data_IF_486819514270
#
_entry.id   IF_486819514270
#
_cell.length_a   1.000
_cell.length_b   1.000
_cell.length_c   1.000
_cell.angle_alpha   90.00
_cell.angle_beta   90.00
_cell.angle_gamma   90.00
#
_symmetry.space_group_name_H-M   'P 1'
#
loop_
_entity.id
_entity.type
_entity.pdbx_description
1 polymer ?
#
# COMPACT_ATOMS: atom_id res chain seq x y z
N UNK A 1 -44.31 61.15 23.47
CA UNK A 1 -43.43 61.42 22.18
C UNK A 1 -43.32 60.28 21.57
N UNK A 2 -44.10 59.65 20.62
CA UNK A 2 -44.39 57.92 20.42
C UNK A 2 -43.07 57.62 19.75
N UNK A 3 -41.75 57.10 20.13
CA UNK A 3 -40.63 55.99 19.32
C UNK A 3 -41.27 54.84 18.48
N UNK A 4 -41.72 54.47 17.23
CA UNK A 4 -42.16 53.79 16.62
C UNK A 4 -41.06 53.19 16.45
N UNK A 5 -41.19 51.50 16.51
CA UNK A 5 -40.16 50.78 16.67
C UNK A 5 -39.94 49.84 15.18
N UNK A 6 -39.55 50.17 14.41
CA UNK A 6 -39.38 48.94 12.79
C UNK A 6 -38.51 47.71 13.01
N UNK A 7 -39.05 46.84 13.30
CA UNK A 7 -38.52 45.51 13.47
C UNK A 7 -38.15 44.78 11.93
N UNK A 8 -37.17 45.05 11.63
CA UNK A 8 -36.83 44.64 10.26
C UNK A 8 -36.31 43.19 10.12
N UNK A 9 -37.36 42.08 10.29
CA UNK A 9 -36.81 40.25 10.20
C UNK A 9 -35.80 40.48 8.74
N UNK A 10 -34.65 39.99 9.09
CA UNK A 10 -33.80 39.70 8.43
C UNK A 10 -33.99 38.32 8.48
N UNK A 11 -34.40 37.33 6.85
CA UNK A 11 -34.24 36.16 6.80
C UNK A 11 -32.62 35.92 6.42
N UNK A 12 -31.69 35.13 7.48
CA UNK A 12 -30.76 33.90 7.23
C UNK A 12 -31.43 32.71 6.32
N UNK A 13 -31.41 33.31 4.86
CA UNK A 13 -31.34 31.69 4.40
C UNK A 13 -29.51 31.34 4.54
N UNK A 14 -29.86 30.20 5.65
CA UNK A 14 -28.61 29.04 5.79
C UNK A 14 -28.73 28.56 4.48
N UNK A 15 -27.78 28.56 3.76
CA UNK A 15 -27.38 27.63 3.03
C UNK A 15 -26.32 26.38 3.43
N UNK A 16 -26.60 25.60 3.72
CA UNK A 16 -26.34 24.23 4.36
C UNK A 16 -25.48 24.12 3.12
N UNK A 17 -24.14 24.82 2.72
CA UNK A 17 -23.11 24.09 1.96
C UNK A 17 -22.72 22.73 2.29
N UNK A 18 -22.99 21.37 2.46
CA UNK A 18 -22.55 20.11 2.66
C UNK A 18 -21.45 20.30 2.19
N UNK A 19 -20.40 20.56 2.71
CA UNK A 19 -19.03 20.26 2.84
C UNK A 19 -18.42 18.62 2.63
N UNK A 20 -19.37 17.80 1.66
CA UNK A 20 -18.83 16.24 1.47
C UNK A 20 -17.30 16.54 1.77
N UNK A 21 -16.75 15.81 2.64
CA UNK A 21 -15.41 15.45 3.20
C UNK A 21 -15.50 14.40 1.88
N UNK A 22 -14.53 15.11 0.77
CA UNK A 22 -13.90 14.32 -0.26
C UNK A 22 -12.54 13.53 0.62
N UNK A 23 -12.77 13.53 1.35
CA UNK A 23 -11.33 12.09 2.19
C UNK A 23 -11.54 10.74 1.20
N UNK A 24 -11.23 11.27 0.21
CA UNK A 24 -10.75 10.34 -1.14
C UNK A 24 -9.84 9.38 -0.47
N UNK A 25 -10.46 8.48 0.03
CA UNK A 25 -9.32 7.04 0.78
C UNK A 25 -9.31 6.46 -0.75
N UNK A 26 -8.40 6.83 -1.51
CA UNK A 26 -7.63 5.97 -2.41
C UNK A 26 -7.82 4.41 -1.97
N UNK A 27 -9.27 4.17 -1.94
CA UNK A 27 -9.23 2.64 -2.29
C UNK A 27 -8.74 2.30 -3.41
N UNK A 28 -7.34 1.89 -3.78
CA UNK A 28 -6.52 1.31 -4.69
C UNK A 28 -7.19 -0.09 -4.31
N UNK A 29 -8.01 -0.65 -5.21
CA UNK A 29 -8.25 -2.36 -4.99
C UNK A 29 -6.82 -2.82 -5.18
N UNK A 30 -5.78 -2.92 -4.12
CA UNK A 30 -4.71 -3.54 -4.37
C UNK A 30 -4.75 -5.31 -3.69
N UNK A 31 -3.97 -5.80 -4.19
CA UNK A 31 -4.04 -7.23 -3.69
C UNK A 31 -3.25 -6.93 -1.86
N UNK A 32 -3.87 -8.22 -1.91
CA UNK A 32 -3.16 -8.08 -0.45
C UNK A 32 -2.02 -7.72 0.19
N UNK A 33 -1.29 -6.76 0.90
CA UNK A 33 -0.07 -6.42 0.69
C UNK A 33 0.41 -6.05 2.32
N UNK A 34 1.44 -6.27 2.44
CA UNK A 34 2.68 -6.20 3.43
C UNK A 34 3.39 -5.23 3.73
N UNK A 35 3.35 -4.74 4.92
CA UNK A 35 4.59 -3.40 4.89
C UNK A 35 5.65 -4.23 5.45
N UNK A 36 6.70 -4.48 5.22
CA UNK A 36 8.02 -4.70 6.07
C UNK A 36 8.99 -3.80 6.35
N UNK A 37 9.45 -3.67 7.19
CA UNK A 37 9.88 -2.34 8.08
C UNK A 37 11.38 -2.87 9.25
N UNK A 38 12.29 -2.14 9.54
CA UNK A 38 12.58 -1.88 10.50
C UNK A 38 13.43 -0.56 10.68
N UNK A 39 13.21 0.11 11.98
CA UNK A 39 13.57 0.90 12.19
C UNK A 39 14.17 1.27 13.76
N UNK A 40 15.57 2.05 13.40
CA UNK A 40 16.30 1.96 14.84
C UNK A 40 16.03 3.30 15.24
N UNK A 41 15.71 4.12 14.80
CA UNK A 41 15.78 5.41 15.79
C UNK A 41 14.28 6.20 15.59
N UNK A 42 12.86 5.03 15.52
CA UNK A 42 11.62 5.49 15.27
C UNK A 42 10.97 6.23 13.92
N UNK A 43 12.46 6.82 13.31
CA UNK A 43 11.49 7.30 11.67
C UNK A 43 11.15 6.81 10.72
N UNK A 44 11.80 5.35 10.87
CA UNK A 44 10.90 4.38 9.67
C UNK A 44 9.45 3.52 10.39
N UNK A 45 9.32 3.69 11.36
CA UNK A 45 8.15 3.27 12.20
C UNK A 45 6.69 4.85 12.00
N UNK A 46 7.56 5.79 11.93
CA UNK A 46 6.81 7.27 11.67
C UNK A 46 6.02 7.15 10.40
N UNK A 47 6.48 6.66 9.30
CA UNK A 47 6.33 6.58 7.79
C UNK A 47 5.06 5.46 7.55
N UNK A 48 5.78 4.27 8.05
CA UNK A 48 4.56 3.53 8.49
C UNK A 48 3.31 3.50 8.99
N UNK A 49 3.24 4.04 10.19
CA UNK A 49 2.06 4.87 10.71
C UNK A 49 1.22 5.79 9.56
N UNK A 50 2.33 6.93 9.04
CA UNK A 50 1.36 7.75 7.84
C UNK A 50 1.35 6.75 6.75
N UNK A 51 1.58 5.67 6.35
CA UNK A 51 1.25 4.61 5.30
C UNK A 51 -0.08 4.05 5.62
N UNK A 52 0.20 3.51 7.24
CA UNK A 52 -1.25 2.32 7.28
C UNK A 52 -2.38 3.37 7.12
N UNK A 53 -2.54 4.56 7.34
CA UNK A 53 -3.62 5.65 7.27
C UNK A 53 -3.90 5.94 6.51
N UNK A 54 -3.32 5.22 5.06
CA UNK A 54 -3.40 5.62 3.31
C UNK A 54 -3.54 4.00 2.89
N UNK A 55 -2.85 3.09 2.78
CA UNK A 55 -3.23 2.07 2.62
C UNK A 55 -4.23 0.89 3.58
N UNK A 56 -4.97 -0.15 2.85
CA UNK A 56 -5.00 -1.24 4.27
C UNK A 56 -3.77 -2.53 4.24
N UNK A 57 -2.60 -2.40 4.58
CA UNK A 57 -1.73 -3.46 5.00
C UNK A 57 -1.54 -4.17 6.02
N UNK A 58 -0.74 -5.42 6.30
CA UNK A 58 -0.35 -5.97 7.25
C UNK A 58 0.95 -5.21 7.28
N UNK A 59 1.47 -5.33 8.85
CA UNK A 59 2.67 -4.85 9.25
C UNK A 59 3.40 -6.11 10.05
N UNK A 60 4.95 -5.62 9.90
CA UNK A 60 5.89 -6.89 9.96
C UNK A 60 7.32 -5.63 10.31
N UNK A 61 7.12 -5.73 11.26
CA UNK A 61 8.76 -5.15 11.95
C UNK A 61 9.98 -6.14 12.15
N UNK A 62 10.79 -5.70 11.58
CA UNK A 62 12.23 -6.74 11.66
C UNK A 62 12.80 -6.30 12.68
N UNK A 63 13.26 -7.00 13.97
CA UNK A 63 14.01 -6.77 15.08
C UNK A 63 15.32 -7.83 14.89
N UNK A 64 16.52 -7.09 15.53
CA UNK A 64 17.43 -7.68 15.61
C UNK A 64 17.85 -8.92 16.29
N UNK A 65 18.20 -9.94 16.01
CA UNK A 65 17.96 -11.05 17.50
C UNK A 65 19.08 -10.13 18.52
N UNK A 66 19.90 -9.77 18.62
CA UNK A 66 20.72 -9.18 19.90
C UNK A 66 19.69 -7.61 19.96
N UNK A 67 19.45 -7.62 21.39
CA UNK A 67 18.88 -6.71 21.71
C UNK A 67 19.79 -5.23 22.64
N UNK A 68 19.27 -4.17 22.10
CA UNK A 68 20.23 -2.82 22.90
C UNK A 68 21.33 -2.22 22.41
N UNK A 69 21.52 -3.49 21.03
CA UNK A 69 22.85 -2.99 20.39
C UNK A 69 22.46 -1.18 19.99
N UNK A 70 24.22 -0.65 20.13
CA UNK A 70 24.33 0.52 19.78
C UNK A 70 25.09 0.83 18.84
N UNK A 71 24.68 0.38 17.18
CA UNK A 71 25.13 1.02 16.15
C UNK A 71 25.88 2.27 16.02
N UNK A 72 25.90 2.94 16.67
CA UNK A 72 26.30 4.57 16.66
C UNK A 72 27.88 4.69 17.41
N UNK A 73 27.62 3.30 18.72
CA UNK A 73 28.93 3.80 19.50
C UNK A 73 30.12 3.66 18.61
N UNK A 74 31.24 3.63 19.42
CA UNK A 74 32.53 3.68 19.42
C UNK A 74 32.89 4.31 17.36
N UNK A 75 32.13 5.91 17.42
CA UNK A 75 32.18 6.07 16.14
C UNK A 75 31.68 5.06 14.88
N UNK A 76 30.23 4.68 14.80
CA UNK A 76 29.27 3.91 14.08
C UNK A 76 30.70 2.21 13.99
N UNK A 77 31.23 1.86 14.66
CA UNK A 77 31.82 0.61 14.43
C UNK A 77 31.43 -0.25 13.95
N UNK A 78 30.49 -0.85 15.48
CA UNK A 78 29.24 -1.91 14.56
C UNK A 78 28.65 -1.91 13.56
N UNK A 79 27.97 -0.60 13.32
CA UNK A 79 26.80 -0.84 11.78
C UNK A 79 27.92 -0.80 10.86
N UNK A 80 29.27 -0.29 11.08
CA UNK A 80 29.96 -0.54 9.65
C UNK A 80 30.70 -1.67 9.53
N UNK A 81 30.86 -2.23 10.81
CA UNK A 81 31.50 -3.95 10.69
C UNK A 81 30.51 -4.74 9.75
N UNK A 82 29.23 -4.47 9.95
CA UNK A 82 28.06 -5.06 9.71
C UNK A 82 28.36 -5.21 8.20
N UNK A 83 27.93 -4.08 7.83
CA UNK A 83 27.96 -3.58 6.44
C UNK A 83 29.24 -4.18 4.98
N UNK A 84 30.24 -4.07 5.89
CA UNK A 84 31.41 -4.69 5.57
C UNK A 84 31.80 -5.76 5.45
N UNK A 85 31.09 -7.06 6.41
CA UNK A 85 30.84 -7.96 6.31
C UNK A 85 30.02 -8.45 5.16
N UNK A 86 29.15 -7.96 4.87
CA UNK A 86 27.46 -8.01 3.76
C UNK A 86 28.61 -8.18 2.36
N UNK A 87 29.12 -6.68 2.31
CA UNK A 87 29.65 -6.42 1.36
C UNK A 87 30.92 -7.00 0.85
N UNK A 88 31.58 -7.74 1.47
CA UNK A 88 32.66 -8.62 1.32
C UNK A 88 31.96 -9.89 1.06
N UNK A 89 30.91 -10.20 1.62
CA UNK A 89 29.98 -11.99 0.98
C UNK A 89 28.91 -11.68 1.12
N UNK A 90 28.35 -11.16 -0.01
CA UNK A 90 27.49 -10.70 -0.06
C UNK A 90 26.20 -12.22 -0.18
N UNK A 91 26.75 -13.28 -0.82
CA UNK A 91 26.18 -14.67 -0.86
C UNK A 91 26.30 -15.41 0.11
N UNK A 92 26.97 -15.07 1.31
CA UNK A 92 27.09 -16.48 2.37
C UNK A 92 26.27 -15.21 3.69
N UNK A 93 25.41 -16.28 4.06
CA UNK A 93 24.30 -16.21 4.96
C UNK A 93 25.53 -15.97 6.48
N UNK A 94 26.07 -16.44 6.37
CA UNK A 94 27.46 -15.72 7.62
C UNK A 94 27.57 -14.41 7.65
N UNK A 95 27.38 -13.79 7.02
CA UNK A 95 27.80 -12.20 6.78
C UNK A 95 26.97 -11.12 6.79
N UNK A 96 25.64 -11.75 7.33
CA UNK A 96 24.37 -11.19 7.49
C UNK A 96 24.33 -11.41 9.27
N UNK A 97 24.04 -10.47 10.03
CA UNK A 97 23.42 -10.19 11.34
C UNK A 97 22.25 -11.04 11.61
N UNK A 98 22.37 -12.07 12.95
CA UNK A 98 20.81 -12.34 13.11
C UNK A 98 19.86 -11.72 13.17
N UNK A 99 18.16 -11.85 13.15
CA UNK A 99 17.55 -11.36 13.20
C UNK A 99 16.42 -12.41 14.13
N UNK A 100 15.32 -11.55 14.81
CA UNK A 100 14.08 -12.58 15.26
C UNK A 100 13.58 -13.67 14.20
N UNK A 101 12.95 -14.65 14.80
CA UNK A 101 12.49 -15.55 14.01
C UNK A 101 10.98 -14.98 13.47
N UNK A 102 10.82 -15.29 11.87
CA UNK A 102 10.14 -14.36 11.64
C UNK A 102 8.92 -15.26 11.05
N UNK A 103 7.60 -15.48 11.54
CA UNK A 103 6.45 -16.45 11.21
C UNK A 103 5.41 -16.04 10.41
N UNK A 104 5.44 -14.62 9.57
CA UNK A 104 4.24 -14.45 8.55
C UNK A 104 4.92 -15.04 7.22
N UNK A 105 4.09 -15.87 7.06
CA UNK A 105 4.10 -16.28 5.59
C UNK A 105 3.86 -15.69 4.77
N UNK A 106 4.94 -15.29 3.15
CA UNK A 106 5.30 -14.40 2.00
C UNK A 106 3.68 -14.90 1.18
N UNK A 107 3.39 -15.99 1.64
CA UNK A 107 1.98 -16.70 -0.08
C UNK A 107 1.30 -16.00 -0.02
N UNK A 108 0.49 -15.09 1.09
CA UNK A 108 -0.30 -15.18 0.92
C UNK A 108 -0.29 -13.17 0.78
N UNK A 109 0.31 -12.65 0.10
CA UNK A 109 0.79 -11.32 -0.25
C UNK A 109 1.14 -11.50 -1.88
N UNK A 110 0.40 -10.74 -2.84
CA UNK A 110 1.22 -10.31 -3.91
C UNK A 110 1.90 -8.89 -3.35
N UNK A 111 1.41 -7.50 -2.98
CA UNK A 111 2.90 -6.48 -2.94
C UNK A 111 3.09 -6.53 -1.35
N UNK A 112 4.43 -6.09 -1.51
CA UNK A 112 5.29 -6.01 -0.14
C UNK A 112 6.06 -4.46 -0.67
N UNK A 113 5.56 -3.87 0.79
CA UNK A 113 6.01 -2.63 0.99
C UNK A 113 7.33 -2.61 1.76
N UNK A 114 8.50 -2.25 1.53
CA UNK A 114 9.79 -2.67 2.46
C UNK A 114 9.64 -1.02 2.66
N UNK A 115 10.49 -0.72 4.12
CA UNK A 115 10.41 0.73 4.45
C UNK A 115 11.87 0.22 5.97
N UNK A 116 12.84 1.37 4.80
CA UNK A 116 14.35 1.05 5.83
C UNK A 116 15.05 2.27 5.51
N UNK A 117 15.89 2.38 6.94
CA UNK A 117 16.42 3.15 7.08
C UNK A 117 18.17 2.80 6.33
N UNK A 118 18.41 4.10 6.16
CA UNK A 118 19.94 3.97 4.89
C UNK A 118 21.35 4.21 6.23
N UNK A 119 21.75 3.37 5.94
CA UNK A 119 23.54 3.27 6.93
C UNK A 119 24.35 3.36 5.99
N UNK A 120 25.77 4.34 6.20
CA UNK A 120 26.39 4.66 4.98
C UNK A 120 26.36 4.20 3.57
N UNK A 121 25.08 5.19 2.93
CA UNK A 121 24.87 5.15 1.94
C UNK A 121 24.19 3.97 1.08
N UNK A 122 24.20 2.79 2.45
CA UNK A 122 23.71 1.39 2.10
C UNK A 122 22.19 1.01 2.63
N UNK A 123 21.52 -0.04 2.22
CA UNK A 123 20.53 -0.15 3.22
C UNK A 123 21.06 -1.24 4.74
N UNK A 124 20.32 -0.74 5.76
CA UNK A 124 20.93 -1.46 7.22
C UNK A 124 20.57 -2.73 6.78
N UNK A 125 21.75 -3.42 7.64
CA UNK A 125 21.88 -4.48 7.65
C UNK A 125 21.14 -5.59 8.12
N UNK A 126 20.44 -5.14 9.36
CA UNK A 126 18.99 -6.24 9.63
C UNK A 126 18.27 -6.05 8.46
N UNK A 127 17.63 -5.26 7.53
CA UNK A 127 16.77 -5.45 6.62
C UNK A 127 17.39 -6.12 5.56
N UNK A 128 18.52 -5.99 5.11
CA UNK A 128 19.02 -6.79 4.05
C UNK A 128 19.43 -8.00 4.80
N UNK A 129 19.23 -8.79 5.88
CA UNK A 129 19.03 -9.98 6.39
C UNK A 129 18.19 -10.67 6.25
N UNK A 130 16.65 -9.58 6.24
CA UNK A 130 15.31 -10.28 6.21
C UNK A 130 15.15 -10.57 4.75
N UNK A 131 15.36 -9.49 3.68
CA UNK A 131 14.87 -9.57 2.30
C UNK A 131 16.51 -10.71 1.96
N UNK A 132 17.88 -11.25 2.41
CA UNK A 132 18.46 -12.52 1.76
C UNK A 132 17.91 -13.60 2.69
N UNK A 133 17.06 -13.74 3.53
CA UNK A 133 16.40 -14.85 3.88
C UNK A 133 15.16 -14.95 2.98
N UNK A 134 14.22 -14.29 2.85
CA UNK A 134 13.06 -14.31 2.21
C UNK A 134 13.12 -13.49 0.99
N UNK A 135 13.88 -13.92 -0.08
CA UNK A 135 14.52 -13.97 -1.46
C UNK A 135 13.53 -14.57 -2.01
N UNK A 136 13.58 -16.01 -2.06
CA UNK A 136 13.12 -16.60 -2.92
C UNK A 136 11.41 -16.89 -2.66
N UNK A 137 10.96 -16.82 -1.67
CA UNK A 137 9.42 -16.33 -1.13
C UNK A 137 9.36 -14.88 -1.56
N UNK A 138 9.76 -14.02 -1.73
CA UNK A 138 9.84 -12.93 -2.99
C UNK A 138 9.46 -12.85 -4.03
N UNK A 139 10.08 -13.60 -4.87
CA UNK A 139 10.01 -13.76 -6.25
C UNK A 139 8.67 -13.75 -6.90
N UNK A 140 8.49 -13.34 -7.83
CA UNK A 140 7.35 -12.80 -8.23
C UNK A 140 6.33 -12.05 -7.54
N UNK A 141 6.24 -11.38 -6.67
CA UNK A 141 5.79 -10.97 -5.97
C UNK A 141 6.04 -8.86 -6.23
N UNK A 142 5.01 -8.27 -6.58
CA UNK A 142 5.38 -6.63 -6.23
C UNK A 142 5.52 -6.21 -5.20
N UNK A 143 7.45 -5.31 -5.52
CA UNK A 143 7.68 -4.70 -4.52
C UNK A 143 7.46 -3.09 -4.97
N UNK A 144 7.39 -2.56 -3.61
CA UNK A 144 7.34 -1.17 -3.59
C UNK A 144 9.09 -0.89 -2.38
N UNK A 145 9.68 0.18 -2.56
CA UNK A 145 10.65 0.73 -1.55
C UNK A 145 10.33 2.50 -1.33
N UNK A 146 10.63 2.38 0.61
CA UNK A 146 10.51 3.79 1.02
C UNK A 146 12.15 3.60 1.92
N UNK A 147 12.64 4.52 1.37
CA UNK A 147 14.12 4.73 2.23
C UNK A 147 14.17 5.89 3.55
N UNK A 148 14.25 5.85 4.57
CA UNK A 148 14.32 7.02 5.43
C UNK A 148 15.33 7.04 5.72
N UNK A 149 16.50 8.32 5.41
CA UNK A 149 18.08 9.01 5.27
C UNK A 149 18.17 9.79 6.20
N UNK A 150 19.11 10.40 6.78
CA UNK A 150 19.15 12.23 7.35
C UNK A 150 19.48 13.17 5.86
N UNK A 151 20.18 12.72 4.81
CA UNK A 151 20.62 13.54 4.00
C UNK A 151 20.79 13.17 2.91
N UNK A 152 21.72 11.70 3.18
CA UNK A 152 22.25 11.39 2.08
C UNK A 152 21.39 10.35 1.00
N UNK A 153 21.31 10.69 -0.31
CA UNK A 153 20.62 9.65 -1.38
C UNK A 153 21.01 8.57 -1.33
N UNK A 154 19.31 8.12 -2.06
CA UNK A 154 19.20 6.93 -1.94
C UNK A 154 19.06 5.44 -2.70
N UNK A 155 20.79 5.80 -3.93
CA UNK A 155 20.91 5.47 -4.52
C UNK A 155 21.09 3.66 -4.26
N UNK A 156 22.08 3.43 -3.35
CA UNK A 156 23.25 2.44 -2.68
C UNK A 156 21.91 1.37 -2.07
N UNK A 157 20.81 2.22 -1.48
CA UNK A 157 19.80 1.30 -1.01
C UNK A 157 19.14 0.77 -2.25
N UNK A 158 18.87 1.48 -2.97
CA UNK A 158 18.13 0.90 -3.89
C UNK A 158 18.77 -0.42 -5.05
N UNK A 159 20.27 -0.61 -5.29
CA UNK A 159 20.95 -1.13 -5.60
C UNK A 159 20.93 -2.08 -4.73
N UNK A 160 20.94 -2.14 -3.43
CA UNK A 160 21.12 -3.49 -2.78
C UNK A 160 19.89 -4.21 -2.02
N UNK A 161 18.82 -3.38 -2.68
CA UNK A 161 17.48 -3.70 -2.67
C UNK A 161 16.79 -4.84 -3.98
N UNK A 162 18.03 -4.29 -5.27
CA UNK A 162 17.79 -5.35 -6.30
C UNK A 162 18.39 -6.02 -6.61
N UNK A 163 19.94 -6.14 -5.63
CA UNK A 163 20.74 -7.19 -6.07
C UNK A 163 20.10 -8.14 -5.07
N UNK A 164 19.31 -7.82 -3.55
CA UNK A 164 18.66 -9.01 -2.60
C UNK A 164 17.78 -9.55 -3.58
N UNK A 165 16.69 -8.76 -4.29
CA UNK A 165 15.31 -9.85 -4.49
C UNK A 165 15.56 -9.18 -5.60
N UNK A 166 16.30 -10.01 -6.83
CA UNK A 166 16.58 -9.79 -8.52
C UNK A 166 14.92 -10.11 -9.21
N UNK A 167 13.98 -11.34 -8.34
CA UNK A 167 13.00 -11.86 -8.81
C UNK A 167 11.55 -11.01 -8.78
N UNK A 168 12.07 -9.94 -8.30
CA UNK A 168 10.40 -9.18 -8.01
C UNK A 168 10.40 -8.45 -9.24
N UNK A 169 8.93 -7.70 -8.97
CA UNK A 169 8.83 -6.70 -9.89
C UNK A 169 9.00 -5.18 -9.02
N UNK A 170 9.16 -4.37 -9.41
CA UNK A 170 9.42 -3.18 -8.33
C UNK A 170 8.01 -2.71 -9.29
N UNK A 171 7.23 -2.05 -8.25
CA UNK A 171 5.80 -1.08 -8.15
C UNK A 171 6.12 0.24 -9.20
N UNK A 172 7.39 0.69 -8.66
CA UNK A 172 7.75 2.20 -9.19
C UNK A 172 9.56 2.63 -8.46
N UNK A 173 9.31 3.69 -8.66
CA UNK A 173 10.64 4.13 -8.28
C UNK A 173 10.10 4.45 -6.26
N UNK A 174 11.33 4.47 -5.73
CA UNK A 174 11.66 4.56 -4.63
C UNK A 174 11.38 5.82 -3.77
N UNK A 175 10.30 6.02 -2.75
CA UNK A 175 10.39 7.26 -2.18
C UNK A 175 11.21 7.55 -1.13
N UNK A 176 12.17 8.38 -1.36
CA UNK A 176 13.01 9.24 -0.28
C UNK A 176 12.21 9.90 0.99
N UNK A 177 12.18 9.97 2.26
CA UNK A 177 12.07 10.49 3.07
C UNK A 177 12.95 10.61 3.84
N UNK A 178 13.43 11.70 3.81
CA UNK A 178 14.77 12.37 4.51
C UNK A 178 14.70 13.76 5.89
N UNK A 179 15.53 14.13 6.25
CA UNK A 179 15.26 15.10 7.67
C UNK A 179 14.53 16.17 7.35
N UNK A 180 14.77 16.50 5.82
CA UNK A 180 14.02 18.28 5.62
C UNK A 180 13.07 18.08 5.44
N UNK A 181 11.88 16.78 4.74
CA UNK A 181 10.99 16.54 4.41
C UNK A 181 10.23 15.19 5.40
N UNK A 182 10.57 14.89 6.10
CA UNK A 182 10.02 14.31 7.31
C UNK A 182 9.00 14.58 7.84
N UNK A 183 8.95 15.62 8.26
CA UNK A 183 7.13 16.48 9.01
C UNK A 183 6.30 16.01 7.36
N UNK A 184 6.65 16.32 6.20
CA UNK A 184 5.58 16.07 4.88
C UNK A 184 5.62 14.47 4.54
N UNK A 185 5.55 13.66 5.51
CA UNK A 185 5.65 12.67 5.14
C UNK A 185 4.30 11.84 4.42
N UNK A 186 3.58 12.40 5.33
CA UNK A 186 1.92 11.60 4.80
C UNK A 186 1.75 12.55 3.18
N UNK A 187 1.54 13.81 3.23
CA UNK A 187 1.76 14.16 1.78
C UNK A 187 2.72 13.63 0.85
N UNK A 188 4.00 13.10 1.31
CA UNK A 188 4.84 12.33 0.63
C UNK A 188 4.13 11.46 -0.08
N UNK A 189 3.89 10.25 0.69
CA UNK A 189 3.20 9.02 0.95
C UNK A 189 1.68 9.25 -0.47
N UNK A 190 0.94 10.34 0.17
CA UNK A 190 -0.04 10.51 -0.83
C UNK A 190 -0.03 10.35 -2.35
N UNK A 191 1.24 11.19 -2.66
CA UNK A 191 1.63 11.45 -3.86
C UNK A 191 2.24 10.35 -4.58
N UNK A 192 2.53 9.74 -3.97
CA UNK A 192 3.67 8.50 -4.51
C UNK A 192 3.02 7.47 -4.56
N UNK A 193 1.90 6.82 -3.46
CA UNK A 193 1.49 5.81 -3.74
C UNK A 193 0.77 5.47 -4.90
N UNK A 194 -0.45 6.39 -5.66
CA UNK A 194 -1.10 6.76 -7.06
C UNK A 194 -0.35 6.15 -8.49
N UNK A 195 1.64 6.68 -8.10
CA UNK A 195 2.76 6.36 -9.10
C UNK A 195 2.62 4.64 -9.10
N UNK A 196 2.83 4.20 -8.38
CA UNK A 196 2.60 3.17 -8.10
C UNK A 196 2.27 1.56 -8.85
N UNK A 197 2.85 0.53 -9.25
CA UNK A 197 1.78 -0.18 -10.50
C UNK A 197 1.66 -1.87 -9.25
N UNK A 198 0.90 -1.88 -8.17
CA UNK A 198 0.65 -2.59 -7.36
C UNK A 198 -0.41 -3.87 -8.26
N UNK A 199 0.15 -5.19 -7.65
CA UNK A 199 -1.08 -5.89 -7.86
C UNK A 199 -2.57 -5.69 -7.54
N UNK A 200 -3.40 -5.86 -8.47
CA UNK A 200 -4.55 -5.35 -8.02
C UNK A 200 -5.22 -6.95 -7.55
N UNK A 201 -6.01 -6.88 -6.55
CA UNK A 201 -7.27 -8.52 -6.48
C UNK A 201 -8.07 -8.17 -7.30
N UNK A 202 -7.72 -9.08 -8.69
CA UNK A 202 -8.58 -9.29 -9.70
C UNK A 202 -10.20 -9.48 -8.99
N UNK A 203 -11.12 -8.30 -9.02
CA UNK A 203 -12.40 -8.19 -8.04
C UNK A 203 -12.98 -9.18 -9.99
N UNK A 204 -12.98 -11.04 -9.65
CA UNK A 204 -13.95 -11.29 -10.52
C UNK A 204 -15.30 -10.28 -10.51
N UNK A 205 -15.44 -9.73 -11.50
CA UNK A 205 -16.50 -9.12 -12.21
C UNK A 205 -16.52 -9.86 -13.32
N UNK A 206 -17.13 -10.90 -13.03
CA UNK A 206 -17.54 -12.04 -14.34
C UNK A 206 -18.42 -11.00 -15.13
N UNK A 207 -17.89 -10.83 -16.59
CA UNK A 207 -18.20 -10.18 -17.46
C UNK A 207 -19.44 -10.99 -17.46
N UNK A 208 -20.62 -10.67 -16.80
CA UNK A 208 -21.79 -11.29 -16.89
C UNK A 208 -22.15 -10.83 -18.78
N UNK A 209 -21.90 -11.72 -19.31
CA UNK A 209 -22.05 -11.51 -20.91
C UNK A 209 -23.30 -11.20 -21.12
N UNK A 210 -23.01 -9.41 -21.60
CA UNK A 210 -24.18 -8.42 -22.08
C UNK A 210 -24.99 -9.86 -22.77
N UNK A 211 -24.47 -10.78 -23.47
CA UNK A 211 -24.28 -10.68 -24.90
C UNK A 211 -25.67 -12.17 -25.03
N UNK A 212 -25.74 -12.06 -23.79
CA UNK A 212 -26.74 -13.27 -23.71
C UNK A 212 -28.69 -12.57 -23.30
N UNK A 213 -28.63 -11.75 -23.39
CA UNK A 213 -29.89 -11.10 -23.02
C UNK A 213 -30.90 -11.99 -24.47
N UNK A 214 -31.02 -13.08 -24.20
CA UNK A 214 -32.24 -13.83 -24.48
C UNK A 214 -33.54 -12.76 -24.13
N UNK A 215 -34.22 -12.63 -24.91
CA UNK A 215 -35.46 -11.40 -24.67
C UNK A 215 -36.19 -12.78 -23.56
N UNK A 216 -35.95 -13.02 -22.61
CA UNK A 216 -37.46 -13.74 -22.25
C UNK A 216 -38.58 -13.15 -21.76
N UNK A 217 -39.91 -14.15 -22.82
CA UNK A 217 -40.93 -13.24 -22.46
C UNK A 217 -41.40 -14.04 -20.94
N UNK A 218 -42.74 -13.43 -20.61
CA UNK A 218 -42.91 -13.98 -19.46
C UNK A 218 -44.37 -13.92 -19.46
N UNK A 219 -45.31 -14.48 -19.27
CA UNK A 219 -46.82 -14.40 -18.53
C UNK A 219 -47.03 -13.34 -17.40
N UNK A 220 -48.26 -12.57 -17.21
CA UNK A 220 -48.78 -11.78 -16.47
C UNK A 220 -48.48 -12.60 -15.05
N UNK A 221 -48.48 -13.88 -14.91
CA UNK A 221 -48.23 -14.85 -13.59
C UNK A 221 -46.74 -14.69 -13.77
N UNK A 222 -45.96 -14.17 -14.22
CA UNK A 222 -44.20 -14.33 -14.08
C UNK A 222 -44.08 -15.68 -14.80
N UNK A 223 -44.29 -16.39 -14.94
CA UNK A 223 -43.78 -17.68 -15.67
C UNK A 223 -43.42 -17.53 -17.43
N UNK A 224 -42.39 -18.01 -17.66
CA UNK A 224 -41.61 -18.64 -18.96
C UNK A 224 -42.76 -18.82 -20.27
N UNK A 225 -42.76 -17.93 -20.63
CA UNK A 225 -44.09 -18.03 -22.08
C UNK A 225 -43.20 -18.64 -23.22
N UNK A 226 -43.80 -19.82 -23.15
CA UNK A 226 -43.36 -20.90 -24.42
C UNK A 226 -43.58 -19.99 -25.91
N UNK A 227 -42.58 -20.59 -26.72
CA UNK A 227 -42.85 -19.87 -28.18
C UNK A 227 -43.73 -19.80 -28.74
N UNK A 228 -44.32 -19.17 -29.30
CA UNK A 228 -45.66 -19.07 -30.14
C UNK A 228 -46.78 -18.74 -29.32
N UNK A 229 -46.75 -18.38 -27.93
CA UNK A 229 -48.20 -18.55 -26.76
C UNK A 229 -48.83 -17.01 -27.45
N UNK A 230 -50.26 -17.00 -27.69
CA UNK A 230 -51.35 -15.75 -28.14
C UNK A 230 -51.78 -15.26 -26.67
N UNK A 231 -51.38 -14.30 -26.34
CA UNK A 231 -52.14 -13.72 -25.45
C UNK A 231 -51.55 -12.08 -25.24
N UNK A 232 -51.07 -11.97 -23.85
CA UNK A 232 -50.11 -10.64 -22.96
C UNK A 232 -48.49 -11.81 -22.31
N UNK A 233 -47.79 -11.05 -22.78
CA UNK A 233 -46.26 -11.03 -22.60
C UNK A 233 -45.58 -9.99 -22.02
N UNK A 234 -44.80 -9.89 -21.54
CA UNK A 234 -44.32 -9.48 -20.59
C UNK A 234 -42.09 -9.30 -21.32
N UNK A 235 -41.68 -8.62 -22.39
CA UNK A 235 -40.45 -8.72 -22.48
C UNK A 235 -39.53 -7.85 -21.74
N UNK A 236 -38.57 -7.63 -21.57
CA UNK A 236 -37.96 -6.14 -21.18
C UNK A 236 -38.47 -5.32 -20.26
N UNK A 237 -39.30 -5.71 -18.80
CA UNK A 237 -40.40 -5.27 -18.31
C UNK A 237 -41.72 -4.49 -19.22
N UNK A 238 -41.23 -4.77 -20.85
CA UNK A 238 -42.89 -4.07 -21.47
C UNK A 238 -43.45 -4.92 -21.73
N UNK A 239 -44.74 -4.65 -21.43
CA UNK A 239 -46.25 -5.07 -21.86
C UNK A 239 -45.97 -5.38 -23.86
N UNK A 240 -46.02 -7.03 -24.24
CA UNK A 240 -46.56 -7.19 -25.30
C UNK A 240 -47.91 -7.43 -25.71
N UNK A 241 -48.69 -7.63 -26.61
CA UNK A 241 -49.91 -8.64 -27.32
C UNK A 241 -49.58 -9.27 -28.17
N UNK A 242 -49.85 -10.44 -28.56
CA UNK A 242 -48.71 -11.57 -29.36
C UNK A 242 -50.45 -12.27 -29.75
#
# INVERSE_FOLDING_TARGET
>A
MRQILLIVAAMLLTCCSSESDMNAQTNTNMGKTLIVYYSYTGNCREIVNSLAAQVTADQLEIQPAEKGLKYEANGYALGTQLLNAIKANPDDAASYPAIDPVSVSLADYQNIIIVTPLWWSQMAAIMQTYLFQSRDQMAGKTVALIVSSHSSGISGVVADAQRLLPSVTWAGDALWVNASNHSNRASLISTWLPTLNFQTTATAISHVNADRQQHRAYTLSGTLAQAGRKGIVIVDGKKYVR
#
